data_IF_553638151519
#
_entry.id   IF_553638151519
#
_cell.length_a   1.000
_cell.length_b   1.000
_cell.length_c   1.000
_cell.angle_alpha   90.00
_cell.angle_beta   90.00
_cell.angle_gamma   90.00
#
_symmetry.space_group_name_H-M   'P 1'
#
loop_
_entity.id
_entity.type
_entity.pdbx_description
1 polymer ?
#
# COMPACT_ATOMS: atom_id res chain seq x y z
N UNK A 1 -28.80 10.38 22.17
CA UNK A 1 -28.97 9.76 22.87
C UNK A 1 -27.76 8.29 22.30
N UNK A 2 -26.93 8.22 23.31
CA UNK A 2 -26.04 6.92 23.28
C UNK A 2 -26.94 5.79 23.78
N UNK A 3 -27.32 4.66 22.75
CA UNK A 3 -27.65 3.26 22.73
C UNK A 3 -26.61 2.31 23.71
N UNK A 4 -26.93 1.98 24.74
CA UNK A 4 -26.11 1.53 25.65
C UNK A 4 -25.53 -0.08 25.03
N UNK A 5 -24.65 -0.24 25.14
CA UNK A 5 -23.60 -1.76 24.61
C UNK A 5 -24.36 -2.73 25.38
N UNK A 6 -24.72 -2.64 26.51
CA UNK A 6 -25.96 -4.36 26.62
C UNK A 6 -27.21 -4.09 25.30
N UNK A 7 -27.69 -2.80 25.82
CA UNK A 7 -29.30 -3.26 24.73
C UNK A 7 -29.00 -3.16 23.01
N UNK A 8 -27.58 -3.13 22.37
CA UNK A 8 -27.45 -3.35 21.02
C UNK A 8 -26.75 -4.73 21.03
N UNK A 9 -25.83 -5.45 22.17
CA UNK A 9 -26.29 -6.57 21.69
C UNK A 9 -26.96 -7.64 21.73
N UNK A 10 -27.95 -7.24 22.85
CA UNK A 10 -29.45 -7.78 22.84
C UNK A 10 -30.09 -8.05 21.29
N UNK A 11 -30.33 -6.73 20.89
CA UNK A 11 -30.79 -6.38 19.61
C UNK A 11 -30.10 -7.16 18.46
N UNK A 12 -28.51 -7.20 18.64
CA UNK A 12 -28.38 -7.89 17.17
C UNK A 12 -28.49 -9.54 17.63
N UNK A 13 -28.10 -10.20 18.76
CA UNK A 13 -28.03 -11.25 18.73
C UNK A 13 -29.70 -12.04 18.48
N UNK A 14 -30.67 -10.88 18.91
CA UNK A 14 -32.04 -11.27 18.38
C UNK A 14 -32.04 -11.18 16.85
N UNK A 15 -31.72 -9.94 15.97
CA UNK A 15 -31.77 -9.71 14.45
C UNK A 15 -31.11 -10.94 14.16
N UNK A 16 -29.94 -11.06 14.68
CA UNK A 16 -29.07 -12.65 14.07
C UNK A 16 -29.70 -13.96 13.87
N UNK A 17 -30.97 -14.19 15.00
CA UNK A 17 -31.24 -15.28 14.68
C UNK A 17 -32.99 -15.29 13.53
N UNK A 18 -33.00 -14.26 13.19
CA UNK A 18 -33.76 -14.07 11.88
C UNK A 18 -32.87 -13.44 10.91
N UNK A 19 -32.54 -14.07 9.69
CA UNK A 19 -32.42 -13.90 8.45
C UNK A 19 -32.37 -12.13 7.64
N UNK A 20 -33.83 -11.97 8.11
CA UNK A 20 -34.46 -10.77 7.85
C UNK A 20 -34.27 -9.38 8.47
N UNK A 21 -33.92 -8.31 7.26
CA UNK A 21 -33.78 -7.09 7.92
C UNK A 21 -35.20 -6.01 8.49
N UNK A 22 -36.37 -6.83 7.85
CA UNK A 22 -38.01 -6.39 7.92
C UNK A 22 -38.17 -7.02 9.39
N UNK A 23 -38.15 -6.31 10.22
CA UNK A 23 -38.51 -5.90 12.08
C UNK A 23 -40.31 -5.81 11.56
N UNK A 24 -40.93 -7.25 11.61
CA UNK A 24 -42.63 -6.73 11.88
C UNK A 24 -42.69 -6.65 13.42
N UNK A 25 -44.17 -6.25 13.64
CA UNK A 25 -44.67 -5.49 14.85
C UNK A 25 -44.59 -6.78 15.98
N UNK A 26 -45.11 -7.90 15.59
CA UNK A 26 -44.52 -9.15 16.60
C UNK A 26 -43.25 -9.16 16.95
N UNK A 27 -42.05 -9.20 16.17
CA UNK A 27 -40.83 -9.03 16.30
C UNK A 27 -40.47 -8.20 17.01
N UNK A 28 -40.70 -6.81 17.10
CA UNK A 28 -40.54 -5.94 17.74
C UNK A 28 -41.04 -6.18 19.33
N UNK A 29 -42.46 -6.61 19.80
CA UNK A 29 -43.12 -7.19 21.11
C UNK A 29 -41.72 -8.54 21.62
N UNK A 30 -41.58 -9.42 20.90
CA UNK A 30 -40.71 -9.94 21.51
C UNK A 30 -39.74 -9.52 22.13
N UNK A 31 -38.94 -8.57 21.07
CA UNK A 31 -37.36 -8.00 21.21
C UNK A 31 -37.90 -6.96 22.55
N UNK A 32 -39.02 -6.71 23.04
CA UNK A 32 -39.40 -5.51 24.08
C UNK A 32 -39.56 -6.58 25.29
N UNK A 33 -40.03 -8.11 25.00
CA UNK A 33 -40.12 -8.92 26.31
C UNK A 33 -39.08 -9.77 26.66
N UNK A 34 -37.90 -9.67 25.36
CA UNK A 34 -36.13 -10.09 25.59
C UNK A 34 -35.61 -9.05 26.56
N UNK A 35 -35.73 -7.45 26.20
CA UNK A 35 -35.21 -6.76 27.03
C UNK A 35 -35.81 -6.19 28.29
N UNK A 36 -36.94 -6.27 28.67
CA UNK A 36 -37.53 -6.39 29.75
C UNK A 36 -37.51 -7.36 30.53
N UNK A 37 -36.82 -8.17 30.65
CA UNK A 37 -36.94 -9.39 31.12
C UNK A 37 -35.24 -9.58 31.49
N UNK A 38 -34.36 -8.88 30.82
CA UNK A 38 -32.62 -8.65 31.51
C UNK A 38 -32.40 -7.09 32.25
N UNK A 39 -33.02 -6.50 31.71
CA UNK A 39 -32.92 -5.12 31.86
C UNK A 39 -34.53 -4.93 33.52
N UNK A 40 -33.91 -4.37 34.46
CA UNK A 40 -34.79 -3.79 35.33
C UNK A 40 -34.89 -2.38 34.90
N UNK A 41 -34.40 -1.54 33.52
CA UNK A 41 -35.05 -0.56 33.17
C UNK A 41 -35.92 -0.41 32.65
N UNK A 42 -36.74 1.18 32.26
CA UNK A 42 -37.90 1.75 31.53
C UNK A 42 -38.55 1.28 30.40
N UNK A 43 -39.70 1.23 30.65
CA UNK A 43 -40.64 0.72 29.66
C UNK A 43 -40.37 1.23 27.79
N UNK A 44 -39.35 1.09 27.45
CA UNK A 44 -39.37 1.76 26.27
C UNK A 44 -40.65 1.40 24.92
N UNK A 45 -40.93 2.69 24.30
CA UNK A 45 -42.06 2.66 23.54
C UNK A 45 -42.04 1.50 22.59
N UNK A 46 -42.60 0.47 21.87
CA UNK A 46 -42.39 0.55 20.62
C UNK A 46 -41.83 1.27 19.04
N UNK A 47 -42.14 2.53 18.94
CA UNK A 47 -41.72 3.55 18.03
C UNK A 47 -40.43 3.91 18.67
N UNK A 48 -39.56 4.26 19.82
CA UNK A 48 -38.65 4.56 20.08
C UNK A 48 -37.64 2.76 19.62
N UNK A 49 -38.29 1.75 20.08
CA UNK A 49 -37.47 0.45 19.49
C UNK A 49 -37.55 0.16 18.45
N UNK A 50 -38.39 0.28 17.46
CA UNK A 50 -38.19 0.46 16.10
C UNK A 50 -37.01 1.68 15.40
N UNK A 51 -36.76 2.65 16.24
CA UNK A 51 -35.63 3.78 15.63
C UNK A 51 -34.32 3.02 16.04
N UNK A 52 -34.33 2.49 17.74
CA UNK A 52 -33.21 1.87 18.06
C UNK A 52 -32.37 0.90 17.55
N UNK A 53 -33.32 -0.38 16.76
CA UNK A 53 -33.13 -1.35 15.94
C UNK A 53 -32.87 -0.66 14.51
N UNK A 54 -33.68 0.05 13.87
CA UNK A 54 -33.47 0.84 12.98
C UNK A 54 -32.17 1.65 12.42
N UNK A 55 -31.25 2.21 14.13
CA UNK A 55 -30.11 2.62 14.07
C UNK A 55 -28.57 1.49 13.89
N UNK A 56 -29.19 0.78 14.64
CA UNK A 56 -28.48 -0.55 15.50
C UNK A 56 -28.15 -1.67 13.80
N UNK A 57 -28.95 -1.54 12.80
CA UNK A 57 -28.89 -2.44 11.89
C UNK A 57 -28.00 -1.17 10.94
N UNK A 58 -28.10 -0.06 10.27
CA UNK A 58 -27.65 1.09 10.36
C UNK A 58 -26.03 0.76 10.56
N UNK A 59 -25.49 0.96 11.84
CA UNK A 59 -24.46 1.08 12.36
C UNK A 59 -23.84 -0.67 11.72
N UNK A 60 -24.43 -1.56 11.97
CA UNK A 60 -23.91 -2.31 11.69
C UNK A 60 -23.27 -2.82 10.04
N UNK A 61 -24.59 -2.30 9.39
CA UNK A 61 -23.64 -2.65 8.10
C UNK A 61 -23.00 -1.28 7.53
N UNK A 62 -23.01 -0.22 8.50
CA UNK A 62 -21.70 0.85 8.32
C UNK A 62 -20.41 -0.28 8.74
N UNK A 63 -20.28 -0.87 9.82
CA UNK A 63 -19.08 -1.32 9.98
C UNK A 63 -18.94 -2.72 9.49
N UNK A 64 -20.01 -3.45 8.98
CA UNK A 64 -19.58 -4.52 7.86
C UNK A 64 -18.94 -3.98 6.76
N UNK A 65 -19.20 -3.48 6.21
CA UNK A 65 -18.51 -2.31 4.69
C UNK A 65 -17.14 -1.74 5.45
N UNK A 66 -17.12 -1.28 6.63
CA UNK A 66 -15.67 -0.82 7.25
C UNK A 66 -14.77 -1.83 7.02
N UNK A 67 -15.23 -3.24 7.68
CA UNK A 67 -14.95 -4.25 7.58
C UNK A 67 -14.45 -5.17 6.08
N UNK A 68 -15.13 -4.61 5.22
CA UNK A 68 -14.64 -5.09 3.73
C UNK A 68 -14.02 -4.14 3.22
N UNK A 69 -14.27 -2.99 3.43
CA UNK A 69 -13.02 -2.06 2.97
C UNK A 69 -11.55 -2.24 3.42
N UNK A 70 -11.22 -2.69 5.09
CA UNK A 70 -10.06 -3.27 5.76
C UNK A 70 -9.85 -4.13 5.03
N UNK A 71 -10.62 -5.42 4.32
CA UNK A 71 -9.94 -6.59 4.10
C UNK A 71 -9.53 -6.00 2.53
N UNK A 72 -10.14 -5.27 1.76
CA UNK A 72 -10.01 -5.12 0.39
C UNK A 72 -8.52 -4.27 0.41
N UNK A 73 -8.39 -3.32 1.63
CA UNK A 73 -6.75 -2.63 2.01
C UNK A 73 -5.62 -3.76 2.02
N UNK A 74 -6.24 -4.51 2.40
CA UNK A 74 -5.46 -6.59 2.65
C UNK A 74 -5.25 -7.09 1.86
N UNK A 75 -6.27 -7.50 0.98
CA UNK A 75 -6.19 -8.53 -0.09
C UNK A 75 -4.89 -8.34 -1.26
N UNK A 76 -4.17 -8.80 -0.54
CA UNK A 76 -2.57 -9.44 -1.91
C UNK A 76 -3.07 -8.45 -3.32
N UNK A 77 -2.06 -7.57 -3.03
CA UNK A 77 -1.78 -7.21 -4.45
C UNK A 77 -1.58 -8.17 -5.52
N UNK A 78 -2.03 -8.67 -5.92
CA UNK A 78 -1.91 -9.75 -7.26
C UNK A 78 -1.51 -8.35 -8.04
N UNK A 79 0.12 -8.61 -8.14
CA UNK A 79 0.62 -7.54 -9.05
C UNK A 79 0.20 -8.10 -10.42
N UNK A 80 -0.70 -6.66 -10.79
CA UNK A 80 -1.55 -6.62 -12.00
C UNK A 80 -0.55 -6.84 -13.15
N UNK A 81 0.11 -7.75 -14.15
CA UNK A 81 1.03 -8.55 -14.61
C UNK A 81 0.19 -6.77 -16.15
N UNK A 82 0.24 -6.28 -16.41
CA UNK A 82 0.32 -5.17 -17.40
C UNK A 82 1.29 -5.59 -18.55
N UNK A 83 1.12 -5.93 -19.66
CA UNK A 83 1.38 -6.72 -20.48
C UNK A 83 2.20 -5.40 -20.87
N UNK A 84 3.62 -5.35 -20.49
CA UNK A 84 4.53 -4.31 -21.22
C UNK A 84 4.68 -4.20 -22.52
N UNK A 85 3.85 -3.19 -23.04
CA UNK A 85 4.08 -2.80 -24.50
C UNK A 85 5.38 -2.54 -24.88
N UNK A 86 6.03 -2.77 -26.14
CA UNK A 86 7.46 -3.05 -26.43
C UNK A 86 7.19 -1.10 -26.62
N UNK A 87 7.12 -0.27 -26.35
CA UNK A 87 7.18 1.17 -26.35
C UNK A 87 7.21 1.63 -25.20
N UNK A 88 6.18 0.60 -23.90
CA UNK A 88 6.27 0.74 -22.57
C UNK A 88 7.97 0.64 -21.66
N UNK A 89 8.13 -0.91 -22.33
CA UNK A 89 9.28 -1.43 -21.85
C UNK A 89 10.38 -0.50 -22.03
N UNK A 90 11.04 -0.17 -23.40
CA UNK A 90 11.84 0.95 -23.79
C UNK A 90 11.75 1.98 -23.40
N UNK A 91 10.66 2.87 -22.52
CA UNK A 91 9.87 4.07 -22.02
C UNK A 91 11.21 3.80 -20.64
N UNK A 92 10.65 2.31 -19.63
CA UNK A 92 11.58 1.96 -18.73
C UNK A 92 13.11 1.71 -18.81
N UNK A 93 13.32 1.26 -19.66
CA UNK A 93 15.28 1.18 -19.85
C UNK A 93 15.49 1.73 -20.15
N UNK A 94 15.22 3.18 -21.04
CA UNK A 94 15.63 4.08 -21.60
C UNK A 94 15.98 5.42 -20.15
N UNK A 95 14.72 5.46 -19.24
CA UNK A 95 14.77 5.60 -17.68
C UNK A 95 15.92 5.14 -17.00
N UNK A 96 15.80 3.57 -16.59
CA UNK A 96 17.21 2.88 -16.06
C UNK A 96 18.40 3.31 -17.06
N UNK A 97 18.54 3.54 -18.19
CA UNK A 97 19.79 4.30 -18.44
C UNK A 97 20.18 4.79 -18.23
N UNK A 98 19.20 6.20 -18.21
CA UNK A 98 19.10 7.51 -17.83
C UNK A 98 19.92 7.99 -16.33
N UNK A 99 19.19 7.04 -15.42
CA UNK A 99 19.72 6.56 -14.58
C UNK A 99 20.92 6.22 -14.03
N UNK A 100 20.93 5.30 -14.61
CA UNK A 100 22.54 4.35 -14.61
C UNK A 100 24.02 5.54 -14.33
N UNK A 101 23.82 6.65 -15.91
CA UNK A 101 24.49 7.60 -16.39
C UNK A 101 24.55 8.50 -15.10
N UNK A 102 23.90 9.05 -14.72
CA UNK A 102 23.66 9.96 -13.58
C UNK A 102 24.61 9.22 -12.77
N UNK A 103 24.26 8.16 -11.95
CA UNK A 103 24.49 7.38 -11.01
C UNK A 103 26.20 7.81 -11.18
N UNK A 104 26.76 7.18 -12.35
CA UNK A 104 28.24 7.06 -12.39
C UNK A 104 28.84 8.03 -12.84
N UNK A 105 28.10 9.20 -13.11
CA UNK A 105 28.87 10.48 -13.01
C UNK A 105 28.69 10.90 -11.44
N UNK A 106 27.86 10.74 -10.41
CA UNK A 106 27.98 11.23 -9.01
C UNK A 106 29.43 10.02 -8.12
N UNK A 107 29.07 8.68 -8.66
CA UNK A 107 30.91 8.33 -8.41
C UNK A 107 31.45 8.54 -8.94
N UNK A 108 32.11 9.02 -10.16
CA UNK A 108 32.94 9.90 -10.67
C UNK A 108 33.53 11.13 -10.11
N UNK A 109 32.49 11.82 -9.73
CA UNK A 109 32.30 12.81 -8.81
C UNK A 109 33.37 12.79 -7.35
N UNK A 110 32.51 12.01 -6.68
CA UNK A 110 33.34 11.67 -5.46
C UNK A 110 34.44 10.29 -5.79
N UNK A 111 34.69 9.74 -6.85
CA UNK A 111 36.06 9.43 -6.63
C UNK A 111 37.11 10.67 -6.89
N UNK A 112 36.61 11.41 -7.51
CA UNK A 112 37.66 13.03 -7.60
C UNK A 112 37.92 13.80 -5.87
N UNK A 113 36.52 13.62 -5.51
CA UNK A 113 36.88 14.08 -4.24
C UNK A 113 37.34 13.41 -2.88
N UNK A 114 37.87 11.75 -3.20
CA UNK A 114 37.93 11.15 -1.91
C UNK A 114 39.71 10.93 -3.13
N UNK A 115 40.10 11.50 -4.00
CA UNK A 115 41.54 11.66 -4.75
C UNK A 115 42.02 13.01 -4.26
N UNK A 116 41.23 13.81 -4.33
CA UNK A 116 41.60 15.55 -3.83
C UNK A 116 42.12 14.96 -1.80
N UNK A 117 41.04 14.83 -1.10
CA UNK A 117 41.42 14.34 0.38
C UNK A 117 42.46 13.55 0.28
N UNK A 118 42.86 12.59 -0.30
CA UNK A 118 44.38 11.79 -0.53
C UNK A 118 45.20 12.80 -0.55
N UNK A 119 45.47 13.67 -1.48
CA UNK A 119 46.75 14.63 -1.17
C UNK A 119 46.93 14.94 -0.44
N UNK A 120 46.16 15.22 0.67
CA UNK A 120 46.97 14.95 1.97
C UNK A 120 47.82 14.02 3.24
N UNK A 121 47.77 12.50 2.54
CA UNK A 121 47.84 11.56 3.57
C UNK A 121 49.66 11.16 3.04
N UNK A 122 50.04 10.17 4.57
CA UNK A 122 51.29 9.67 3.61
C UNK A 122 51.60 8.67 2.42
N UNK A 123 52.52 8.93 1.90
CA UNK A 123 53.11 8.69 0.17
C UNK A 123 52.45 6.81 -0.12
N UNK A 124 52.62 6.10 1.17
CA UNK A 124 52.37 4.89 0.94
C UNK A 124 50.68 4.51 0.74
N UNK A 125 49.73 5.29 1.12
CA UNK A 125 48.31 5.64 1.55
C UNK A 125 48.00 6.15 0.24
N UNK A 126 48.61 6.92 -0.64
CA UNK A 126 48.12 7.75 -1.52
C UNK A 126 48.51 6.92 -2.63
N UNK A 127 49.65 5.71 -3.01
CA UNK A 127 49.71 5.09 -3.73
C UNK A 127 48.72 4.17 -3.89
N UNK A 128 48.51 3.21 -2.97
CA UNK A 128 47.44 1.79 -2.72
C UNK A 128 46.25 2.85 -3.06
N UNK A 129 45.70 3.77 -2.77
CA UNK A 129 44.50 4.21 -2.89
C UNK A 129 44.55 4.52 -4.58
N UNK A 130 45.96 5.35 -5.15
CA UNK A 130 45.38 6.08 -6.02
C UNK A 130 45.27 4.88 -7.68
N UNK A 131 45.87 3.55 -6.89
CA UNK A 131 45.47 2.32 -8.10
C UNK A 131 44.07 1.57 -7.61
N UNK A 132 43.75 2.06 -6.44
CA UNK A 132 42.15 1.34 -6.60
C UNK A 132 40.74 2.48 -6.97
N UNK A 133 41.27 3.82 -7.11
CA UNK A 133 40.27 4.69 -7.47
C UNK A 133 40.47 4.13 -9.61
N UNK A 134 41.93 4.41 -9.47
CA UNK A 134 42.44 4.32 -11.00
C UNK A 134 41.57 2.84 -11.53
N UNK A 135 41.44 1.84 -10.62
CA UNK A 135 40.87 0.50 -11.20
C UNK A 135 39.19 1.06 -11.31
N UNK A 136 38.77 1.51 -10.22
CA UNK A 136 37.58 1.88 -10.06
C UNK A 136 37.16 2.56 -10.98
N UNK A 137 37.70 3.38 -11.57
CA UNK A 137 37.24 4.33 -12.78
C UNK A 137 37.38 3.32 -14.42
N UNK A 138 38.63 2.65 -14.31
CA UNK A 138 38.22 2.09 -15.37
C UNK A 138 37.24 0.76 -15.75
N UNK A 139 36.73 0.60 -14.34
CA UNK A 139 35.37 -0.42 -14.64
C UNK A 139 34.06 0.83 -14.88
N UNK A 140 33.91 1.74 -13.72
CA UNK A 140 33.08 2.84 -14.44
C UNK A 140 32.60 2.66 -16.29
N UNK A 141 34.50 3.28 -16.60
CA UNK A 141 34.13 3.33 -18.08
C UNK A 141 33.54 2.69 -18.77
N UNK A 142 33.91 0.90 -18.53
CA UNK A 142 33.33 -0.22 -19.05
C UNK A 142 31.67 -0.38 -18.98
N UNK A 143 31.04 0.40 -17.81
CA UNK A 143 30.00 0.27 -17.15
C UNK A 143 29.19 1.74 -18.66
N UNK A 144 29.85 2.51 -18.75
CA UNK A 144 29.41 3.15 -19.68
C UNK A 144 29.30 3.05 -20.74
N UNK A 145 30.33 2.23 -21.52
CA UNK A 145 30.53 1.89 -23.13
C UNK A 145 29.21 0.78 -23.28
N UNK A 146 28.92 -0.22 -21.95
CA UNK A 146 27.75 -0.91 -21.98
C UNK A 146 26.44 -0.86 -21.84
N UNK A 147 26.53 0.27 -21.09
CA UNK A 147 25.36 1.11 -21.36
C UNK A 147 25.05 1.79 -22.71
N UNK A 148 25.85 2.37 -23.33
CA UNK A 148 25.85 2.96 -24.46
C UNK A 148 25.51 2.10 -25.88
N UNK A 149 26.01 0.65 -25.43
CA UNK A 149 25.63 -0.37 -26.49
C UNK A 149 23.86 -0.49 -26.35
N UNK A 150 23.65 -1.06 -25.41
CA UNK A 150 22.44 -1.20 -24.73
C UNK A 150 21.42 -0.02 -25.31
N UNK A 151 22.26 1.04 -25.39
CA UNK A 151 21.35 2.21 -25.70
C UNK A 151 20.80 2.34 -27.12
N UNK A 152 22.30 1.99 -28.00
CA UNK A 152 22.05 1.66 -29.31
C UNK A 152 21.29 0.59 -29.79
N UNK A 153 21.41 -0.51 -28.91
CA UNK A 153 20.40 -1.87 -29.45
C UNK A 153 19.17 -1.55 -29.20
N UNK A 154 18.56 -0.69 -28.60
CA UNK A 154 17.26 -0.14 -28.31
C UNK A 154 16.90 1.11 -29.42
N UNK A 155 17.58 1.55 -29.68
CA UNK A 155 17.23 2.66 -31.02
C UNK A 155 16.96 1.80 -32.11
N UNK A 156 18.12 1.06 -32.69
CA UNK A 156 18.30 0.08 -34.00
C UNK A 156 16.97 -0.60 -33.64
N UNK A 157 16.42 -1.10 -32.61
CA UNK A 157 15.39 -1.83 -32.74
C UNK A 157 13.91 -1.32 -32.67
N UNK A 158 13.58 -0.49 -32.82
CA UNK A 158 12.95 0.67 -33.14
C UNK A 158 12.53 1.22 -34.17
N UNK A 159 13.58 1.62 -34.98
CA UNK A 159 13.53 1.52 -36.17
C UNK A 159 13.40 0.81 -37.33
N UNK A 160 13.29 -0.58 -36.79
CA UNK A 160 12.85 -1.96 -37.90
C UNK A 160 11.28 -2.27 -38.01
N UNK A 161 10.30 -1.63 -36.98
CA UNK A 161 8.73 -1.38 -36.97
C UNK A 161 8.29 -0.45 -38.11
#
# INVERSE_FOLDING_TARGET
MSVDDHTRKTILFFLGKWKTTRVSKDKLLQLKEELMKKDEAKPISLPQLKKIVRRVVKETSQAEKLKEIKLEGTTAITPITIPVTDNAFRQIVAFDIAASRRTIAKINEKIDDVREATDRQPKQFKQQLSSELTGMRRELDKLVVKLSEVERQLIIKGAKK
#
